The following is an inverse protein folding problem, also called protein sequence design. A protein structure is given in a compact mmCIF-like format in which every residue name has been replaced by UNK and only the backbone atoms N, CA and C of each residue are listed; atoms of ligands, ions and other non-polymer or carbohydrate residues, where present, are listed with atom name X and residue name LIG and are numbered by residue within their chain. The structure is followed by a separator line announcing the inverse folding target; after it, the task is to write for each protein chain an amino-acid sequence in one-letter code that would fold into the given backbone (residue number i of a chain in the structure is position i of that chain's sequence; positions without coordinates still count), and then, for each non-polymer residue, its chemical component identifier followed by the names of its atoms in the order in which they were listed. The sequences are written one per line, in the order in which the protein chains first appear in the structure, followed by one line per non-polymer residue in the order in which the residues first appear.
data_IF_246149669271
#
_entry.id   IF_246149669271
#
_cell.length_a   1.000
_cell.length_b   1.000
_cell.length_c   1.000
_cell.angle_alpha   90.00
_cell.angle_beta   90.00
_cell.angle_gamma   90.00
#
_symmetry.space_group_name_H-M   'P 1'
#
loop_
_entity.id
_entity.type
_entity.pdbx_description
1 polymer ?
#
# COMPACT_ATOMS: atom_id res chain seq x y z
N UNK A 1 -0.73 -0.44 -5.87
CA UNK A 1 -0.20 -0.98 -4.57
C UNK A 1 -0.19 -0.49 -3.28
N UNK A 2 -0.85 -1.77 -2.17
CA UNK A 2 -1.20 -0.66 -0.75
C UNK A 2 -0.53 -2.03 -0.11
N UNK A 3 0.52 -2.09 0.14
CA UNK A 3 0.76 -3.42 0.97
C UNK A 3 1.07 -2.61 2.44
N UNK A 4 0.63 -3.02 3.53
CA UNK A 4 0.72 -3.22 4.74
C UNK A 4 2.44 -2.39 5.10
N UNK A 5 2.90 -1.83 5.62
CA UNK A 5 3.84 -1.43 6.38
C UNK A 5 4.18 -1.96 7.53
N UNK A 6 3.91 -3.26 7.92
CA UNK A 6 4.00 -3.37 9.46
C UNK A 6 5.43 -3.18 9.66
N UNK A 7 6.08 -3.71 8.95
CA UNK A 7 7.62 -3.11 9.07
C UNK A 7 8.51 -3.25 7.89
N UNK A 8 9.43 -2.70 7.69
CA UNK A 8 10.21 -2.22 5.98
C UNK A 8 10.45 -3.34 5.44
N UNK A 9 11.46 -4.42 6.38
CA UNK A 9 11.10 -6.10 5.57
C UNK A 9 10.31 -6.63 5.00
N UNK A 10 8.92 -6.29 5.81
CA UNK A 10 8.13 -7.02 4.96
C UNK A 10 8.15 -6.90 3.65
N UNK A 11 7.90 -5.01 3.46
CA UNK A 11 7.75 -4.81 2.05
C UNK A 11 8.52 -4.90 1.04
N UNK A 12 10.05 -4.82 1.59
CA UNK A 12 11.01 -5.45 0.86
C UNK A 12 11.30 -6.31 0.43
N UNK A 13 10.78 -7.29 1.19
CA UNK A 13 10.90 -8.70 0.68
C UNK A 13 9.79 -9.25 0.18
N UNK A 14 8.64 -8.68 -0.11
CA UNK A 14 7.89 -8.89 -0.99
C UNK A 14 7.95 -8.61 -2.32
N UNK A 15 8.91 -7.35 -2.10
CA UNK A 15 9.12 -6.39 -3.76
C UNK A 15 10.28 -7.11 -4.20
N UNK A 16 11.15 -7.83 -3.52
CA UNK A 16 12.32 -9.26 -4.13
C UNK A 16 11.73 -9.93 -4.78
N UNK A 17 10.30 -10.44 -4.27
CA UNK A 17 9.78 -11.72 -4.48
C UNK A 17 9.16 -11.80 -6.08
N UNK A 18 8.44 -10.29 -5.73
CA UNK A 18 7.69 -10.19 -6.97
C UNK A 18 8.25 -9.06 -7.73
N UNK A 19 9.05 -9.09 -8.48
CA UNK A 19 10.05 -8.18 -8.96
C UNK A 19 9.42 -6.53 -8.80
N UNK A 20 8.68 -5.79 -8.24
CA UNK A 20 7.56 -5.09 -7.68
C UNK A 20 7.98 -3.96 -7.87
N UNK A 21 7.70 -3.15 -9.12
CA UNK A 21 7.47 -1.60 -9.33
C UNK A 21 7.82 -0.71 -8.05
N UNK A 22 8.43 -0.32 -7.51
CA UNK A 22 8.61 0.57 -6.41
C UNK A 22 7.47 1.67 -6.59
N UNK A 23 7.71 2.15 -7.89
CA UNK A 23 6.97 3.60 -7.76
C UNK A 23 5.64 3.48 -7.53
N UNK A 24 5.16 2.06 -7.72
CA UNK A 24 3.73 2.34 -7.53
C UNK A 24 3.14 1.25 -6.40
N UNK A 25 4.14 1.61 -5.07
CA UNK A 25 3.85 0.60 -3.83
C UNK A 25 3.58 2.23 -2.66
N UNK A 26 2.63 1.87 -2.32
CA UNK A 26 2.42 2.76 -0.98
C UNK A 26 2.41 4.35 -1.45
N UNK A 27 2.18 4.61 -2.64
CA UNK A 27 2.61 5.68 -3.23
C UNK A 27 2.05 7.08 -2.40
N UNK A 28 1.26 7.48 -1.15
CA UNK A 28 1.15 8.24 -0.89
C UNK A 28 1.34 8.10 1.17
N UNK A 29 2.36 7.21 0.90
CA UNK A 29 3.14 6.59 2.50
C UNK A 29 2.08 5.65 2.96
N UNK A 30 2.49 4.83 3.79
CA UNK A 30 2.43 3.52 3.80
C UNK A 30 2.59 3.87 6.08
N UNK A 31 2.02 2.32 6.49
CA UNK A 31 1.81 2.57 7.98
C UNK A 31 3.00 2.98 8.80
N UNK A 32 4.16 2.90 8.29
CA UNK A 32 5.26 3.44 9.06
C UNK A 32 5.14 4.89 8.86
N UNK A 33 4.70 5.96 8.10
CA UNK A 33 4.58 6.92 8.63
C UNK A 33 3.23 7.54 8.77
N UNK A 34 2.25 6.74 8.68
CA UNK A 34 1.02 7.15 8.70
C UNK A 34 0.35 6.59 10.02
N UNK A 35 0.64 5.41 10.73
CA UNK A 35 0.18 4.78 11.92
C UNK A 35 -0.16 3.33 11.33
N UNK A 36 -0.41 2.26 12.21
CA UNK A 36 -1.31 1.16 12.17
C UNK A 36 -2.00 0.77 13.27
N UNK A 37 -3.19 1.03 13.22
CA UNK A 37 -4.15 1.18 14.07
C UNK A 37 -4.73 -0.60 13.38
N UNK A 38 -4.51 -1.47 14.09
CA UNK A 38 -4.21 -2.95 13.50
C UNK A 38 -5.61 -3.30 13.36
N UNK A 39 -6.55 -3.16 13.86
CA UNK A 39 -8.14 -3.64 13.43
C UNK A 39 -8.71 -2.84 12.28
N UNK A 40 -8.18 -1.40 12.46
CA UNK A 40 -8.59 -0.63 11.02
C UNK A 40 -7.72 -0.28 9.70
N UNK A 41 -6.33 -0.78 9.77
CA UNK A 41 -5.55 -0.79 8.78
C UNK A 41 -5.63 -1.46 7.52
N UNK A 42 -6.80 -2.54 7.47
CA UNK A 42 -7.14 -3.20 6.20
C UNK A 42 -8.25 -2.53 5.28
N UNK A 43 -9.48 -1.79 6.13
CA UNK A 43 -10.06 -1.16 5.68
C UNK A 43 -9.60 0.28 5.13
N UNK A 44 -8.58 0.94 5.86
CA UNK A 44 -8.07 2.14 5.72
C UNK A 44 -7.16 2.21 4.36
N UNK A 45 -6.10 1.06 4.06
CA UNK A 45 -5.81 1.00 3.10
C UNK A 45 -6.66 -0.07 1.80
N UNK A 46 -8.08 -0.11 1.91
CA UNK A 46 -8.83 -0.33 0.60
C UNK A 46 -9.46 1.28 0.19
N UNK A 47 -9.69 2.11 1.13
CA UNK A 47 -9.94 3.36 1.20
C UNK A 47 -9.27 3.95 0.58
N UNK A 48 -7.68 4.29 0.81
CA UNK A 48 -7.19 5.16 0.39
C UNK A 48 -6.94 4.53 -1.08
N UNK A 49 -6.63 2.81 -1.26
CA UNK A 49 -6.47 2.77 -2.85
C UNK A 49 -7.40 3.16 -4.19
N UNK A 50 -8.60 2.92 -3.59
CA UNK A 50 -10.09 3.41 -4.26
C UNK A 50 -9.85 5.04 -3.93
N UNK A 51 -9.83 5.78 -3.27
CA UNK A 51 -9.23 7.22 -3.54
C UNK A 51 -8.68 7.68 -4.67
N UNK A 52 -7.58 6.92 -4.80
CA UNK A 52 -5.92 7.32 -5.29
C UNK A 52 -6.16 6.35 -6.67
N UNK A 53 -6.99 5.65 -6.89
CA UNK A 53 -7.31 5.00 -8.29
C UNK A 53 -8.06 6.08 -8.75
N UNK A 54 -9.29 6.49 -8.19
CA UNK A 54 -10.25 7.82 -8.92
C UNK A 54 -9.33 8.97 -9.06
N UNK A 55 -8.18 9.45 -8.62
CA UNK A 55 -7.69 10.57 -8.59
C UNK A 55 -6.69 10.19 -9.51
N UNK A 56 -6.00 9.16 -10.13
CA UNK A 56 -5.27 8.51 -11.59
C UNK A 56 -5.74 8.16 -12.12
N UNK A 57 -7.25 8.52 -12.28
CA UNK A 57 -8.15 7.80 -13.59
C UNK A 57 -7.45 6.44 -14.00
N UNK A 58 -7.33 5.13 -12.84
CA UNK A 58 -7.17 4.25 -12.64
C UNK A 58 -8.02 2.93 -12.32
N UNK A 59 -7.64 2.05 -12.64
CA UNK A 59 -8.78 1.13 -12.57
C UNK A 59 -8.57 -0.55 -11.91
N UNK A 60 -7.87 -0.89 -11.48
CA UNK A 60 -6.78 -1.33 -10.73
C UNK A 60 -5.52 -1.45 -9.12
N UNK A 61 -6.72 -1.87 -8.39
CA UNK A 61 -5.31 -1.81 -7.11
C UNK A 61 -5.41 -3.23 -6.98
N UNK A 62 -4.36 -3.55 -5.90
CA UNK A 62 -3.99 -5.00 -5.26
C UNK A 62 -3.85 -4.40 -3.72
N UNK A 63 -4.52 -5.00 -2.46
CA UNK A 63 -4.29 -4.71 -0.76
C UNK A 63 -3.48 -6.29 -0.62
#
# INVERSE_FOLDING_TARGET
FEINEAFAAVVLSWAQVFDADMSKVNVNGGAIAIGHPVGSTGARLICTALHELERQDKSTALI
#
